data_IF_444624674097
#
_entry.id   IF_444624674097
#
_cell.length_a   1.000
_cell.length_b   1.000
_cell.length_c   1.000
_cell.angle_alpha   90.00
_cell.angle_beta   90.00
_cell.angle_gamma   90.00
#
_symmetry.space_group_name_H-M   'P 1'
#
loop_
_entity.id
_entity.type
_entity.pdbx_description
1 polymer ?
#
# COMPACT_ATOMS: atom_id res chain seq x y z
N UNK A 1 2.54 -3.03 -3.88
CA UNK A 1 2.83 -2.45 -2.90
C UNK A 1 1.69 -2.81 -1.83
N UNK A 2 2.44 -3.71 -1.13
CA UNK A 2 1.52 -5.09 -0.04
C UNK A 2 2.07 -4.62 1.38
N UNK A 3 1.38 -4.92 2.19
CA UNK A 3 1.09 -5.11 3.94
C UNK A 3 2.50 -6.02 3.77
N UNK A 4 3.26 -5.78 5.03
CA UNK A 4 4.52 -6.86 5.32
C UNK A 4 3.60 -7.86 6.06
N UNK A 5 3.86 -9.29 5.21
CA UNK A 5 3.26 -10.04 5.59
C UNK A 5 3.08 -10.19 7.36
N UNK A 6 4.35 -9.88 8.39
CA UNK A 6 4.04 -9.72 9.73
C UNK A 6 3.98 -8.29 10.29
N UNK A 7 2.60 -7.95 9.43
CA UNK A 7 2.26 -6.84 10.02
C UNK A 7 0.96 -7.40 11.28
N UNK A 8 0.55 -6.37 11.83
CA UNK A 8 0.17 -6.75 13.51
C UNK A 8 -1.32 -6.42 13.00
N UNK A 9 -2.22 -5.99 12.13
CA UNK A 9 -3.36 -5.83 11.87
C UNK A 9 -3.57 -6.84 11.32
N UNK A 10 -2.77 -8.19 10.88
CA UNK A 10 -3.49 -9.75 10.31
C UNK A 10 -3.51 -10.31 11.74
N UNK A 11 -2.66 -10.15 12.77
CA UNK A 11 -2.96 -10.50 14.33
C UNK A 11 -4.21 -10.36 14.71
N UNK A 12 -4.52 -9.23 14.61
CA UNK A 12 -5.80 -8.49 14.93
C UNK A 12 -7.00 -8.42 14.16
N UNK A 13 -7.06 -9.55 12.84
CA UNK A 13 -8.16 -9.60 12.02
C UNK A 13 -8.51 -8.02 11.82
N UNK A 14 -8.22 -8.09 9.74
CA UNK A 14 -8.79 -7.10 9.09
C UNK A 14 -10.00 -7.57 8.84
N UNK A 15 -10.72 -6.47 8.96
CA UNK A 15 -12.34 -6.44 8.63
C UNK A 15 -12.52 -5.31 7.27
N UNK A 16 -11.98 -4.69 7.45
CA UNK A 16 -12.59 -3.66 6.19
C UNK A 16 -11.66 -2.85 5.95
N UNK A 17 -11.61 -2.63 4.55
CA UNK A 17 -10.11 -1.58 3.23
C UNK A 17 -11.22 -0.84 3.05
N UNK A 18 -11.03 0.82 3.14
CA UNK A 18 -11.21 1.32 2.25
C UNK A 18 -10.16 2.35 1.62
N UNK A 19 -10.09 2.63 0.39
CA UNK A 19 -9.48 3.68 -0.17
C UNK A 19 -10.48 5.05 -0.48
N UNK A 20 -11.18 5.33 0.18
CA UNK A 20 -11.16 6.52 0.65
C UNK A 20 -10.68 7.31 1.51
N UNK A 21 -9.64 7.94 2.19
CA UNK A 21 -8.74 8.40 3.09
C UNK A 21 -9.52 9.81 3.87
N UNK A 22 -10.51 10.24 3.20
CA UNK A 22 -11.04 11.33 3.27
C UNK A 22 -11.11 12.62 2.44
N UNK A 23 -10.20 12.95 1.99
CA UNK A 23 -9.68 13.83 0.70
C UNK A 23 -9.88 13.91 -0.75
N UNK A 24 -9.97 12.29 -0.62
CA UNK A 24 -10.02 11.50 -2.31
C UNK A 24 -9.84 10.32 -2.31
N UNK A 25 -10.87 9.32 -2.84
CA UNK A 25 -11.21 7.91 -2.95
C UNK A 25 -10.11 7.24 -3.74
N UNK A 26 -9.23 6.91 -3.31
CA UNK A 26 -8.21 6.29 -4.40
C UNK A 26 -8.39 5.19 -5.54
N UNK A 27 -9.46 4.77 -5.54
CA UNK A 27 -10.29 3.81 -6.44
C UNK A 27 -10.82 4.81 -7.64
N UNK A 28 -11.17 6.22 -7.31
CA UNK A 28 -11.11 6.62 -8.44
C UNK A 28 -10.38 7.28 -9.41
N UNK A 29 -9.06 7.08 -9.49
CA UNK A 29 -7.85 7.36 -9.82
C UNK A 29 -7.72 7.44 -11.26
N UNK A 30 -8.06 8.11 -12.48
CA UNK A 30 -8.32 7.95 -13.77
C UNK A 30 -6.84 8.03 -14.41
N UNK A 31 -6.14 6.57 -14.08
CA UNK A 31 -4.96 6.88 -15.08
C UNK A 31 -5.03 6.57 -16.32
N UNK A 32 -4.44 7.21 -17.33
CA UNK A 32 -4.62 6.16 -18.49
C UNK A 32 -3.49 6.75 -20.10
N UNK A 33 -3.21 5.56 -21.15
CA UNK A 33 -2.47 5.99 -21.90
C UNK A 33 -1.12 5.51 -21.46
N UNK A 34 -0.18 5.69 -22.46
CA UNK A 34 1.63 5.47 -22.08
C UNK A 34 2.43 6.01 -21.19
N UNK A 35 2.01 7.87 -21.04
CA UNK A 35 2.49 8.25 -20.55
C UNK A 35 1.85 8.46 -18.57
N UNK A 36 1.16 7.35 -19.00
CA UNK A 36 -0.21 7.27 -17.53
C UNK A 36 -0.32 8.65 -16.81
N UNK A 37 -0.85 9.76 -18.02
CA UNK A 37 -1.87 11.22 -17.92
C UNK A 37 -2.73 10.57 -16.77
N UNK A 38 -3.39 11.60 -15.92
CA UNK A 38 -3.84 11.71 -15.00
C UNK A 38 -4.07 10.87 -13.57
N UNK A 39 -2.93 9.81 -13.42
CA UNK A 39 -2.39 9.11 -12.56
C UNK A 39 -1.96 10.17 -11.23
N UNK A 40 -2.38 9.87 -10.04
CA UNK A 40 -2.13 10.94 -9.14
C UNK A 40 -0.72 10.65 -8.90
N UNK A 41 0.38 11.41 -8.36
CA UNK A 41 1.73 11.69 -7.38
C UNK A 41 1.45 10.86 -6.31
N UNK A 42 2.38 9.87 -6.38
CA UNK A 42 2.85 9.72 -4.95
C UNK A 42 4.07 10.57 -3.95
N UNK A 43 3.92 10.50 -3.31
CA UNK A 43 5.16 10.61 -2.17
C UNK A 43 5.91 9.32 -0.95
N UNK A 44 6.58 9.22 -0.56
CA UNK A 44 6.69 8.29 0.65
C UNK A 44 5.40 8.85 1.82
N UNK A 45 4.75 8.13 2.10
CA UNK A 45 4.11 8.97 3.45
C UNK A 45 2.71 9.40 3.10
N UNK A 46 2.38 9.21 1.79
CA UNK A 46 0.87 9.12 0.95
C UNK A 46 0.21 8.36 1.23
N UNK A 47 -0.99 8.16 2.26
CA UNK A 47 -1.90 7.55 2.59
C UNK A 47 -2.42 6.81 1.17
N UNK A 48 -2.81 5.62 1.13
CA UNK A 48 -3.68 5.06 0.11
C UNK A 48 -4.63 3.72 0.35
N UNK A 49 -4.81 3.14 1.29
CA UNK A 49 -6.16 2.91 2.23
C UNK A 49 -6.23 2.85 3.75
N UNK A 50 -7.21 3.12 4.12
CA UNK A 50 -7.31 2.32 5.49
C UNK A 50 -7.75 1.36 5.61
N UNK A 51 -7.33 0.86 6.75
CA UNK A 51 -7.50 -1.05 7.00
C UNK A 51 -8.24 -0.64 8.26
N UNK A 52 -9.42 -1.18 8.94
CA UNK A 52 -10.12 -1.54 10.13
C UNK A 52 -9.71 -2.85 10.81
N UNK A 53 -9.32 -3.47 11.81
CA UNK A 53 -9.58 -4.57 12.69
C UNK A 53 -10.43 -4.89 13.61
N UNK A 54 -10.95 -6.33 13.68
CA UNK A 54 -11.99 -6.56 14.92
C UNK A 54 -11.73 -5.87 16.23
N UNK A 55 -10.47 -5.37 16.55
CA UNK A 55 -10.66 -4.75 17.79
C UNK A 55 -10.86 -2.88 17.65
N UNK A 56 -11.27 -2.70 16.48
CA UNK A 56 -11.58 -0.68 15.84
C UNK A 56 -10.59 -0.47 15.61
N UNK A 57 -9.55 -1.41 15.52
CA UNK A 57 -7.91 -0.21 15.65
C UNK A 57 -8.01 -0.48 14.14
N UNK A 58 -7.53 1.13 13.71
CA UNK A 58 -7.12 1.20 12.43
C UNK A 58 -5.73 1.67 11.69
N UNK A 59 -5.58 1.36 10.73
CA UNK A 59 -4.06 1.04 10.01
C UNK A 59 -3.99 1.98 8.78
N UNK A 60 -3.47 3.13 8.56
CA UNK A 60 -3.25 3.76 7.43
C UNK A 60 -2.13 3.41 6.74
N UNK A 61 -1.89 2.39 5.42
CA UNK A 61 -1.60 1.91 4.59
C UNK A 61 -1.09 2.88 4.11
N UNK A 62 0.73 3.51 3.87
CA UNK A 62 1.26 4.58 2.89
C UNK A 62 2.56 4.38 2.29
N UNK A 63 1.95 4.85 0.86
CA UNK A 63 3.25 4.90 0.05
C UNK A 63 4.30 4.88 0.80
N UNK A 64 5.53 3.60 0.03
CA UNK A 64 7.42 4.03 0.74
C UNK A 64 7.61 4.81 -0.41
N UNK A 65 7.38 4.40 -1.18
CA UNK A 65 7.94 5.70 -2.61
C UNK A 65 7.31 6.16 -3.11
N UNK A 66 8.37 7.23 -4.12
CA UNK A 66 8.00 8.31 -4.86
C UNK A 66 7.35 7.18 -6.84
N UNK A 67 5.92 7.76 -6.85
CA UNK A 67 5.93 7.36 -7.94
C UNK A 67 4.29 7.92 -8.60
N UNK A 68 3.62 7.37 -10.05
CA UNK A 68 2.57 7.19 -10.46
C UNK A 68 1.90 5.97 -9.75
N UNK A 69 0.55 6.52 -9.22
CA UNK A 69 -0.60 5.11 -8.96
C UNK A 69 -1.14 4.99 -10.33
N UNK A 70 -0.92 3.78 -10.42
CA UNK A 70 -0.96 2.94 -11.76
C UNK A 70 -2.41 2.00 -11.27
N UNK A 71 -2.58 1.36 -9.96
CA UNK A 71 -3.89 0.58 -9.72
C UNK A 71 -3.87 0.45 -7.94
N UNK A 72 -5.03 0.67 -8.07
CA UNK A 72 -5.39 0.05 -6.21
C UNK A 72 -6.20 -1.52 -6.92
N UNK A 73 -6.38 -2.39 -5.56
CA UNK A 73 -6.91 -3.59 -5.64
C UNK A 73 -8.15 -3.65 -5.25
N UNK A 74 -9.20 -3.39 -6.39
CA UNK A 74 -10.80 -3.45 -5.31
C UNK A 74 -10.79 -4.43 -4.84
N UNK A 75 -10.05 -5.86 -5.13
CA UNK A 75 -10.84 -7.30 -4.63
C UNK A 75 -10.57 -7.24 -3.35
N UNK A 76 -9.64 -6.62 -2.54
CA UNK A 76 -9.72 -6.25 -1.04
C UNK A 76 -10.66 -5.91 -0.45
N UNK A 77 -10.79 -5.10 -0.91
CA UNK A 77 -12.33 -4.07 -0.36
C UNK A 77 -13.60 -5.19 -0.89
N UNK A 78 -13.82 -5.79 -1.22
CA UNK A 78 -14.86 -6.64 -1.62
C UNK A 78 -14.79 -8.03 -0.29
N UNK A 79 -13.52 -8.03 -0.52
CA UNK A 79 -12.69 -9.63 0.53
C UNK A 79 -11.78 -8.68 1.18
N UNK A 80 -12.02 -8.38 2.19
CA UNK A 80 -10.25 -7.92 3.07
C UNK A 80 -9.60 -9.03 3.48
N UNK A 81 -10.06 -10.40 3.34
CA UNK A 81 -8.89 -11.76 3.83
C UNK A 81 -8.32 -11.61 2.55
N UNK A 82 -8.19 -11.93 1.40
CA UNK A 82 -7.26 -11.31 0.76
C UNK A 82 -5.88 -10.52 0.69
N UNK A 83 -5.76 -9.44 1.80
CA UNK A 83 -4.74 -8.54 2.47
C UNK A 83 -3.38 -9.60 2.42
N UNK A 84 -3.64 -10.95 2.89
CA UNK A 84 -2.99 -11.81 3.71
C UNK A 84 -2.17 -12.72 2.32
N UNK A 85 -2.71 -12.71 1.77
CA UNK A 85 -2.27 -13.35 0.35
C UNK A 85 -1.37 -13.27 -0.68
N UNK A 86 0.07 -14.00 -0.65
CA UNK A 86 1.46 -13.88 -1.53
C UNK A 86 0.47 -13.13 -3.24
N UNK A 87 0.99 -12.59 -3.86
CA UNK A 87 0.46 -11.92 -5.13
C UNK A 87 -0.75 -11.39 -5.57
N UNK A 88 -1.85 -11.71 -4.57
CA UNK A 88 -3.40 -11.23 -5.02
C UNK A 88 -3.94 -9.75 -3.73
N UNK A 89 -2.82 -10.17 -2.68
CA UNK A 89 -3.01 -9.38 -1.26
C UNK A 89 -2.89 -7.61 -1.72
N UNK A 90 -2.07 -7.18 -2.82
CA UNK A 90 -1.31 -5.81 -2.98
C UNK A 90 -2.57 -4.92 -3.43
N UNK A 91 -2.27 -4.18 -2.30
CA UNK A 91 -2.95 -2.98 -2.00
C UNK A 91 -2.85 -1.45 -3.31
N UNK A 92 -1.71 -1.72 -3.83
CA UNK A 92 -1.56 -0.74 -5.03
C UNK A 92 0.00 -0.83 -5.84
N UNK A 93 -0.47 -0.74 -7.08
CA UNK A 93 1.01 -1.21 -8.28
C UNK A 93 1.08 0.49 -8.23
N UNK A 94 2.43 1.08 -8.54
CA UNK A 94 3.10 2.59 -8.38
C UNK A 94 4.22 2.10 -9.33
N UNK A 95 4.01 3.42 -10.54
CA UNK A 95 5.26 3.39 -11.33
C UNK A 95 5.83 4.65 -11.08
N UNK A 96 7.06 4.41 -10.80
CA UNK A 96 8.49 5.04 -10.18
C UNK A 96 8.83 5.76 -11.60
N UNK A 97 10.01 6.88 -11.74
CA UNK A 97 10.43 7.20 -12.62
C UNK A 97 12.05 6.20 -13.09
N UNK A 98 12.19 5.75 -13.79
CA UNK A 98 13.70 4.48 -13.88
C UNK A 98 14.56 5.51 -13.29
N UNK A 99 15.01 7.04 -13.53
CA UNK A 99 15.94 7.59 -12.79
C UNK A 99 16.19 7.67 -11.62
N UNK A 100 15.24 7.23 -10.75
CA UNK A 100 14.94 7.23 -9.37
C UNK A 100 15.03 6.05 -8.76
N UNK A 101 15.02 4.77 -9.13
CA UNK A 101 14.71 3.18 -8.86
C UNK A 101 16.00 2.99 -8.15
N UNK A 102 17.00 3.54 -8.12
CA UNK A 102 18.20 3.04 -7.13
C UNK A 102 18.18 3.73 -6.17
N UNK A 103 18.20 5.11 -5.99
CA UNK A 103 17.36 5.79 -4.54
C UNK A 103 16.30 5.45 -4.21
N UNK A 104 15.58 5.10 -4.30
CA UNK A 104 14.43 4.39 -4.07
C UNK A 104 14.66 3.21 -3.25
N UNK A 105 15.60 2.31 -3.78
CA UNK A 105 15.78 0.58 -3.56
C UNK A 105 16.87 1.05 -2.26
N UNK A 106 17.98 1.93 -2.42
CA UNK A 106 18.83 2.27 -1.42
C UNK A 106 17.80 2.89 0.19
N UNK A 107 16.79 3.66 -0.20
CA UNK A 107 15.78 4.18 0.94
C UNK A 107 14.47 3.01 1.70
N UNK A 108 14.88 2.06 1.09
CA UNK A 108 13.61 0.93 1.81
C UNK A 108 14.53 0.11 2.50
N UNK A 109 13.79 -0.82 3.60
CA UNK A 109 14.47 -1.62 4.17
C UNK A 109 14.81 -2.95 3.37
N UNK A 110 15.49 -3.28 3.74
CA UNK A 110 15.67 -5.10 3.21
C UNK A 110 14.65 -5.81 4.16
N UNK A 111 13.96 -7.02 3.85
CA UNK A 111 13.30 -8.14 4.73
C UNK A 111 14.26 -8.73 6.05
N UNK A 112 15.72 -8.98 5.61
CA UNK A 112 16.49 -8.69 7.26
C UNK A 112 16.19 -7.32 8.11
N UNK A 113 16.72 -6.44 7.47
CA UNK A 113 16.49 -5.34 8.28
C UNK A 113 15.13 -4.70 9.06
N UNK A 114 14.01 -5.42 8.18
CA UNK A 114 12.63 -5.01 8.67
C UNK A 114 12.26 -5.89 9.64
N UNK A 115 13.00 -7.47 9.57
CA UNK A 115 12.68 -8.58 10.74
C UNK A 115 13.07 -8.18 11.96
N UNK A 116 14.39 -7.42 12.16
CA UNK A 116 15.23 -7.28 13.13
C UNK A 116 14.59 -6.35 13.66
N UNK A 117 13.63 -5.26 12.96
CA UNK A 117 13.22 -3.87 13.62
C UNK A 117 11.90 -4.58 14.12
N UNK A 118 11.02 -5.34 13.58
CA UNK A 118 10.27 -6.01 14.02
C UNK A 118 10.38 -7.40 15.45
N UNK A 119 11.16 -7.81 15.58
CA UNK A 119 11.91 -8.69 16.85
C UNK A 119 12.70 -7.80 17.76
N UNK A 120 12.64 -6.69 17.74
CA UNK A 120 13.43 -5.62 18.87
C UNK A 120 12.06 -5.45 19.39
N UNK A 121 11.23 -6.16 20.13
CA UNK A 121 10.15 -5.45 21.16
C UNK A 121 10.66 -5.87 22.34
#
# INVERSE_FOLDING_TARGET
MCLAPGHVAFEKGITSVTYDIGNYDRSKNAVSGKRKKGGMHLQPGTALALVTCSDGSEYKVVSGITGKLIEVNQRIVDDPSRMGSEGEGYVAIVLSKIEKIEGIKTSLLTEEQYRKIKNVK
#
